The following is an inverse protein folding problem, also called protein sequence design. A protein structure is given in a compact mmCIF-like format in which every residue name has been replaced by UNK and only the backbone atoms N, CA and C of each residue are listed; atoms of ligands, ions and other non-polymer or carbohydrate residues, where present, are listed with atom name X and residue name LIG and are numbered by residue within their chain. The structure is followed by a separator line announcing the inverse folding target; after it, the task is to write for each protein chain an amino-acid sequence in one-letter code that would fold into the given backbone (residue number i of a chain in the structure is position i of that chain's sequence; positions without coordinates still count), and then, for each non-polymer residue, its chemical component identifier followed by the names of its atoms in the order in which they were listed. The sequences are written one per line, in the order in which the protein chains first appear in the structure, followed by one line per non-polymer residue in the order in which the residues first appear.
data_IF_201667925076
#
_entry.id   IF_201667925076
#
_cell.length_a   1.000
_cell.length_b   1.000
_cell.length_c   1.000
_cell.angle_alpha   90.00
_cell.angle_beta   90.00
_cell.angle_gamma   90.00
#
_symmetry.space_group_name_H-M   'P 1'
#
loop_
_entity.id
_entity.type
_entity.pdbx_description
1 polymer ?
#
# COMPACT_ATOMS: atom_id res chain seq x y z
N UNK A 1 -9.24 11.03 -63.95
CA UNK A 1 -9.13 10.06 -64.91
C UNK A 1 -8.14 9.43 -64.79
N UNK A 2 -8.48 7.92 -65.38
CA UNK A 2 -9.24 6.99 -64.77
C UNK A 2 -9.06 6.19 -63.42
N UNK A 3 -10.26 5.90 -62.42
CA UNK A 3 -10.69 4.18 -62.78
C UNK A 3 -9.71 3.36 -62.53
N UNK A 4 -10.17 3.00 -61.52
CA UNK A 4 -10.38 1.08 -61.39
C UNK A 4 -11.32 0.46 -60.21
N UNK A 5 -12.79 0.58 -60.17
CA UNK A 5 -13.48 -0.20 -59.47
C UNK A 5 -13.64 -1.71 -60.32
N UNK A 6 -13.65 -2.49 -59.33
CA UNK A 6 -13.82 -3.71 -59.66
C UNK A 6 -12.85 -4.68 -58.67
N UNK A 7 -12.77 -5.72 -57.67
CA UNK A 7 -12.63 -6.90 -57.57
C UNK A 7 -13.54 -7.33 -56.11
N UNK A 8 -15.00 -7.09 -55.81
CA UNK A 8 -15.71 -8.22 -55.13
C UNK A 8 -16.82 -8.62 -55.62
N UNK A 9 -16.59 -9.33 -56.56
CA UNK A 9 -17.91 -9.78 -57.07
C UNK A 9 -17.56 -11.79 -57.44
N UNK A 10 -16.53 -12.54 -56.73
CA UNK A 10 -16.60 -14.08 -56.88
C UNK A 10 -15.99 -14.79 -56.00
N UNK A 11 -17.07 -14.73 -54.92
CA UNK A 11 -16.51 -16.01 -54.09
C UNK A 11 -18.00 -16.48 -53.35
N UNK A 12 -19.12 -16.68 -54.12
CA UNK A 12 -20.93 -17.01 -53.86
C UNK A 12 -20.87 -17.95 -54.65
N UNK A 13 -19.79 -18.84 -55.30
CA UNK A 13 -20.83 -19.84 -56.25
C UNK A 13 -19.99 -21.36 -55.98
N UNK A 14 -19.46 -21.76 -54.97
CA UNK A 14 -19.55 -22.98 -54.72
C UNK A 14 -19.78 -23.67 -53.66
N UNK A 15 -21.41 -23.77 -52.97
CA UNK A 15 -21.69 -24.55 -51.97
C UNK A 15 -23.22 -24.73 -52.72
N UNK A 16 -23.36 -25.37 -53.78
CA UNK A 16 -25.18 -25.98 -53.89
C UNK A 16 -24.54 -27.44 -54.72
N UNK A 17 -23.64 -28.54 -54.12
CA UNK A 17 -24.21 -29.59 -54.88
C UNK A 17 -23.66 -30.80 -54.11
N UNK A 18 -23.76 -31.00 -52.85
CA UNK A 18 -23.33 -32.72 -52.32
C UNK A 18 -24.96 -32.86 -51.49
N UNK A 19 -25.80 -32.91 -52.34
CA UNK A 19 -27.10 -33.96 -51.57
C UNK A 19 -27.36 -34.80 -52.19
N UNK A 20 -26.92 -36.31 -52.14
CA UNK A 20 -27.78 -37.52 -52.16
C UNK A 20 -26.83 -38.60 -51.71
N UNK A 21 -27.02 -39.39 -51.14
CA UNK A 21 -27.52 -40.68 -50.91
C UNK A 21 -26.42 -41.29 -49.77
N UNK A 22 -26.78 -40.84 -48.70
CA UNK A 22 -26.34 -42.20 -47.84
C UNK A 22 -27.81 -42.70 -46.75
N UNK A 23 -28.14 -43.68 -46.86
CA UNK A 23 -29.28 -44.65 -46.42
C UNK A 23 -29.42 -44.60 -44.94
N UNK A 24 -30.24 -44.16 -44.28
CA UNK A 24 -30.66 -44.70 -42.42
C UNK A 24 -29.74 -45.69 -41.69
N UNK A 25 -28.72 -45.48 -41.08
CA UNK A 25 -28.48 -46.37 -39.73
C UNK A 25 -28.53 -45.73 -39.13
N UNK A 26 -29.64 -45.90 -37.91
CA UNK A 26 -29.82 -45.40 -36.69
C UNK A 26 -28.88 -45.98 -35.66
N UNK A 27 -27.79 -45.25 -35.44
CA UNK A 27 -27.05 -45.53 -34.29
C UNK A 27 -27.45 -44.66 -33.18
N UNK A 28 -27.68 -44.89 -32.31
CA UNK A 28 -28.23 -44.24 -30.96
C UNK A 28 -27.26 -44.84 -30.01
N UNK A 29 -25.99 -43.94 -30.47
CA UNK A 29 -25.13 -43.62 -29.45
C UNK A 29 -25.32 -42.19 -28.66
N UNK A 30 -26.03 -43.38 -26.75
CA UNK A 30 -26.09 -42.98 -26.22
C UNK A 30 -24.99 -42.54 -24.96
N UNK A 31 -24.94 -41.13 -25.63
CA UNK A 31 -23.60 -40.53 -24.40
C UNK A 31 -24.07 -40.31 -23.61
N UNK A 32 -24.10 -41.32 -22.68
CA UNK A 32 -23.75 -41.58 -20.80
C UNK A 32 -22.22 -40.40 -21.05
N UNK A 33 -22.80 -38.74 -20.97
CA UNK A 33 -22.16 -38.08 -19.95
C UNK A 33 -21.74 -38.74 -18.43
N UNK A 34 -20.62 -39.01 -17.51
CA UNK A 34 -20.50 -39.22 -16.50
C UNK A 34 -20.63 -37.69 -15.82
N UNK A 35 -21.53 -37.23 -15.61
CA UNK A 35 -21.15 -35.59 -14.52
C UNK A 35 -21.30 -36.20 -12.92
N UNK A 36 -19.56 -36.43 -13.38
CA UNK A 36 -18.78 -36.40 -12.38
C UNK A 36 -18.98 -35.01 -11.80
N UNK A 37 -19.94 -34.60 -11.01
CA UNK A 37 -20.04 -33.66 -10.36
C UNK A 37 -19.08 -33.98 -8.89
N UNK A 38 -17.91 -33.67 -9.19
CA UNK A 38 -17.37 -33.73 -8.37
C UNK A 38 -17.64 -32.44 -7.22
N UNK A 39 -18.64 -32.64 -6.30
CA UNK A 39 -18.63 -31.78 -5.23
C UNK A 39 -17.50 -32.08 -4.57
N UNK A 40 -17.08 -30.56 -4.33
CA UNK A 40 -15.71 -30.77 -3.86
C UNK A 40 -16.01 -30.49 -2.14
N UNK A 41 -16.16 -31.93 -1.70
CA UNK A 41 -16.24 -31.96 -0.26
C UNK A 41 -15.29 -31.12 0.77
N UNK A 42 -15.99 -30.01 0.70
CA UNK A 42 -15.17 -29.07 1.63
C UNK A 42 -14.73 -29.88 2.78
N UNK A 43 -13.91 -30.24 3.28
CA UNK A 43 -13.70 -31.24 4.94
C UNK A 43 -13.80 -30.63 5.57
N UNK A 44 -14.99 -30.82 6.33
CA UNK A 44 -15.21 -29.92 7.67
C UNK A 44 -13.99 -29.80 8.77
N UNK A 45 -13.04 -29.99 9.05
CA UNK A 45 -11.83 -29.80 9.75
C UNK A 45 -11.29 -28.79 9.14
N UNK A 46 -10.96 -28.65 7.88
CA UNK A 46 -10.08 -27.53 7.15
C UNK A 46 -11.52 -26.38 7.42
N UNK A 47 -13.07 -26.46 7.76
CA UNK A 47 -13.69 -24.95 7.55
C UNK A 47 -13.65 -24.85 9.30
N UNK A 48 -13.26 -25.99 9.91
CA UNK A 48 -13.38 -25.34 11.44
C UNK A 48 -11.66 -25.01 11.91
N UNK A 49 -11.08 -25.35 11.40
CA UNK A 49 -9.51 -24.68 11.13
C UNK A 49 -9.58 -23.03 10.61
N UNK A 50 -10.31 -22.97 9.74
CA UNK A 50 -10.62 -21.91 9.26
C UNK A 50 -11.72 -20.64 10.04
N UNK A 51 -12.42 -21.46 10.64
CA UNK A 51 -13.22 -20.85 11.61
C UNK A 51 -12.44 -20.12 12.94
N UNK A 52 -11.67 -21.43 13.45
CA UNK A 52 -10.64 -21.03 14.67
C UNK A 52 -10.02 -19.79 14.08
N UNK A 53 -9.64 -19.47 13.40
CA UNK A 53 -8.03 -18.67 12.64
C UNK A 53 -9.08 -17.36 12.60
N UNK A 54 -10.18 -17.40 12.30
CA UNK A 54 -10.90 -16.16 11.97
C UNK A 54 -11.33 -15.34 13.12
N UNK A 55 -11.71 -16.31 14.54
CA UNK A 55 -11.87 -16.23 15.49
C UNK A 55 -10.84 -15.29 16.39
N UNK A 56 -9.59 -16.16 16.52
CA UNK A 56 -8.16 -15.80 16.88
C UNK A 56 -8.03 -14.39 15.74
N UNK A 57 -7.74 -14.11 15.23
CA UNK A 57 -7.94 -12.95 14.52
C UNK A 57 -8.79 -11.78 15.01
N UNK A 58 -10.32 -11.94 14.97
CA UNK A 58 -10.77 -11.23 15.71
C UNK A 58 -10.42 -10.94 17.09
N UNK A 59 -10.66 -11.71 18.14
CA UNK A 59 -9.74 -11.72 19.37
C UNK A 59 -8.53 -10.54 19.00
N UNK A 60 -7.86 -10.87 18.35
CA UNK A 60 -6.39 -9.78 18.46
C UNK A 60 -6.95 -8.54 18.15
N UNK A 61 -7.70 -8.32 16.96
CA UNK A 61 -7.97 -7.06 16.43
C UNK A 61 -8.83 -6.20 17.69
N UNK A 62 -9.93 -7.05 18.18
CA UNK A 62 -10.41 -6.00 19.30
C UNK A 62 -9.24 -5.57 20.64
N UNK A 63 -8.52 -6.62 20.68
CA UNK A 63 -7.29 -6.63 21.83
C UNK A 63 -6.56 -5.03 21.02
N UNK A 64 -6.44 -4.61 19.59
CA UNK A 64 -5.51 -3.78 19.24
C UNK A 64 -6.23 -2.70 19.32
N UNK A 65 -8.22 -2.74 19.13
CA UNK A 65 -8.96 -1.79 19.18
C UNK A 65 -8.75 -1.39 20.60
N UNK A 66 -9.03 -2.23 21.48
CA UNK A 66 -9.18 -1.39 23.21
C UNK A 66 -7.40 -1.16 23.78
N UNK A 67 -6.70 -1.26 22.81
CA UNK A 67 -4.72 -0.66 23.41
C UNK A 67 -5.35 0.74 22.75
N UNK A 68 -5.44 0.88 21.25
CA UNK A 68 -5.68 2.29 20.60
C UNK A 68 -6.65 3.05 21.37
N UNK A 69 -8.04 3.15 21.61
CA UNK A 69 -8.68 3.66 22.66
C UNK A 69 -8.14 4.27 24.01
N UNK A 70 -7.15 3.03 24.90
CA UNK A 70 -6.63 3.32 25.82
C UNK A 70 -5.21 4.81 25.44
N UNK A 71 -4.87 4.58 24.31
CA UNK A 71 -3.69 5.34 23.98
C UNK A 71 -4.48 6.92 23.78
N UNK A 72 -5.81 6.89 22.95
CA UNK A 72 -6.16 7.74 22.85
C UNK A 72 -6.88 8.55 24.05
N UNK A 73 -7.22 7.29 24.60
CA UNK A 73 -7.44 8.43 26.36
C UNK A 73 -6.37 8.92 27.13
N UNK A 74 -5.14 8.55 26.93
CA UNK A 74 -4.24 8.20 27.36
C UNK A 74 -3.28 10.29 26.92
N UNK A 75 -3.46 9.99 25.55
CA UNK A 75 -3.31 11.25 24.88
C UNK A 75 -4.43 12.57 24.93
N UNK A 76 -5.63 12.20 25.29
CA UNK A 76 -6.74 13.42 25.57
C UNK A 76 -5.96 13.95 27.22
N UNK A 77 -6.16 13.10 27.94
CA UNK A 77 -5.61 13.39 29.28
C UNK A 77 -4.35 14.15 29.66
N UNK A 78 -3.49 13.90 28.94
CA UNK A 78 -2.14 14.75 28.22
C UNK A 78 -2.64 16.07 27.35
N UNK A 79 -3.44 16.36 26.96
CA UNK A 79 -3.84 17.45 25.79
C UNK A 79 -4.33 18.40 27.14
N UNK A 80 -5.47 17.64 27.75
CA UNK A 80 -6.50 18.22 29.05
C UNK A 80 -5.38 18.96 29.71
N UNK A 81 -4.02 18.26 30.41
CA UNK A 81 -3.08 18.54 31.17
C UNK A 81 -2.34 20.10 31.03
N UNK A 82 -1.92 19.52 29.52
CA UNK A 82 -1.15 21.15 29.12
C UNK A 82 -1.95 22.02 28.93
N UNK A 83 -3.05 22.08 28.39
CA UNK A 83 -3.83 22.90 28.41
C UNK A 83 -4.41 23.84 29.58
N UNK A 84 -4.53 23.00 30.68
CA UNK A 84 -4.39 23.55 32.16
C UNK A 84 -3.17 24.28 32.69
N UNK A 85 -1.86 23.50 32.48
CA UNK A 85 -0.98 24.03 32.51
C UNK A 85 -0.57 25.73 31.91
N UNK A 86 -1.01 25.86 30.30
CA UNK A 86 -0.47 26.98 29.51
C UNK A 86 -1.97 27.94 30.10
N UNK A 87 -3.57 27.54 30.80
CA UNK A 87 -3.96 28.45 31.04
C UNK A 87 -3.92 28.78 32.41
N UNK A 88 -3.46 28.09 33.40
CA UNK A 88 -2.82 28.65 34.42
C UNK A 88 -1.03 29.25 34.37
N UNK A 89 -0.36 29.50 33.22
CA UNK A 89 0.60 30.17 32.93
C UNK A 89 0.51 31.56 32.34
N UNK A 90 -0.82 31.30 31.77
CA UNK A 90 -1.27 32.94 30.95
C UNK A 90 -2.16 33.34 32.03
N UNK A 91 -2.67 33.10 33.37
CA UNK A 91 -3.29 33.85 34.47
C UNK A 91 -1.82 34.09 35.27
N UNK A 92 -1.17 33.43 35.36
CA UNK A 92 -0.53 34.21 36.01
C UNK A 92 0.65 35.22 35.41
N UNK A 93 0.67 35.26 34.01
CA UNK A 93 0.90 36.32 33.70
C UNK A 93 0.15 37.75 33.79
N UNK A 94 -1.22 37.37 33.55
CA UNK A 94 -2.01 38.63 33.62
C UNK A 94 -2.07 38.76 34.76
N UNK A 95 -1.92 38.32 35.73
CA UNK A 95 -2.10 38.92 37.66
C UNK A 95 -0.80 39.70 37.83
N UNK A 96 0.20 38.84 37.40
CA UNK A 96 1.95 39.62 37.63
C UNK A 96 2.31 40.42 36.43
N UNK A 97 1.95 41.65 36.46
CA UNK A 97 2.89 42.44 35.90
C UNK A 97 4.15 42.62 37.17
N UNK A 98 4.57 41.74 37.06
CA UNK A 98 5.98 41.02 37.43
C UNK A 98 6.97 40.37 37.26
N UNK A 99 7.97 41.10 36.76
CA UNK A 99 9.18 39.84 36.49
C UNK A 99 9.54 38.56 36.90
N UNK A 100 9.53 37.36 35.88
CA UNK A 100 9.72 36.33 36.65
C UNK A 100 10.87 36.63 37.20
N UNK A 101 10.94 36.05 38.37
CA UNK A 101 12.47 35.77 39.23
C UNK A 101 13.37 35.62 38.53
N UNK A 102 14.87 35.50 38.71
CA UNK A 102 15.87 35.00 38.42
C UNK A 102 16.09 33.45 39.23
N UNK A 103 15.87 32.83 38.73
CA UNK A 103 16.86 31.64 39.09
C UNK A 103 18.44 31.48 40.28
N UNK A 104 18.21 31.02 41.43
CA UNK A 104 19.11 30.60 42.30
C UNK A 104 20.65 31.24 41.90
N UNK A 105 21.73 31.98 42.26
CA UNK A 105 23.11 31.97 41.21
C UNK A 105 24.00 30.20 41.61
N UNK A 106 23.93 30.18 40.57
CA UNK A 106 25.27 29.03 40.54
C UNK A 106 26.47 29.48 40.32
N UNK A 107 27.68 29.24 40.99
CA UNK A 107 28.64 30.03 41.12
C UNK A 107 29.65 29.66 39.74
N UNK A 108 30.10 31.06 39.50
CA UNK A 108 31.17 31.32 38.38
C UNK A 108 31.99 30.13 37.74
N UNK A 109 31.98 30.02 36.70
CA UNK A 109 32.86 29.84 36.09
C UNK A 109 32.92 30.32 34.25
N UNK A 110 33.88 31.24 34.59
CA UNK A 110 34.15 31.60 33.26
C UNK A 110 33.72 32.07 31.69
N UNK A 111 33.97 33.05 31.40
CA UNK A 111 33.33 33.67 30.29
C UNK A 111 33.97 33.18 28.70
N UNK A 112 33.12 32.81 28.37
CA UNK A 112 33.60 32.43 26.62
C UNK A 112 32.30 33.04 25.79
N UNK A 113 32.78 33.63 24.70
CA UNK A 113 31.97 34.13 23.89
C UNK A 113 30.81 33.85 22.94
N UNK A 114 30.11 34.41 22.94
CA UNK A 114 28.62 34.39 22.41
C UNK A 114 28.72 33.54 20.91
N UNK A 115 27.80 31.97 20.77
CA UNK A 115 27.78 30.93 19.84
C UNK A 115 26.67 32.17 19.24
N UNK A 116 27.21 31.67 17.51
CA UNK A 116 26.19 32.23 16.83
C UNK A 116 24.88 31.58 16.84
N UNK A 117 23.50 32.32 16.37
CA UNK A 117 22.30 32.04 16.20
C UNK A 117 21.67 30.98 16.12
N UNK A 118 21.82 29.82 17.03
CA UNK A 118 21.10 28.81 16.94
C UNK A 118 20.40 28.87 16.13
N UNK A 119 19.94 27.91 15.02
CA UNK A 119 19.24 27.38 13.87
C UNK A 119 17.35 26.59 15.17
N UNK A 120 16.68 27.18 14.32
CA UNK A 120 15.41 26.77 15.13
C UNK A 120 15.10 25.32 15.07
N UNK A 121 14.55 24.55 16.48
CA UNK A 121 14.92 23.57 16.47
C UNK A 121 14.54 22.61 15.89
N UNK A 122 14.57 21.37 15.23
CA UNK A 122 14.27 20.85 14.18
C UNK A 122 13.14 19.70 14.44
N UNK A 123 12.21 20.33 15.64
CA UNK A 123 10.76 19.64 16.28
C UNK A 123 9.94 19.94 15.37
N UNK A 124 10.06 21.74 14.92
CA UNK A 124 9.07 22.64 14.03
C UNK A 124 8.41 22.34 12.84
N UNK A 125 9.86 21.75 12.02
CA UNK A 125 10.25 21.01 10.62
C UNK A 125 9.46 19.31 10.58
N UNK A 126 9.37 19.12 11.45
CA UNK A 126 8.90 17.57 11.45
C UNK A 126 7.47 17.55 11.58
N UNK A 127 6.89 18.29 12.01
CA UNK A 127 5.47 18.40 12.66
C UNK A 127 4.58 18.76 11.47
N UNK A 128 5.30 19.58 11.05
CA UNK A 128 4.02 19.73 9.36
C UNK A 128 4.83 18.72 8.27
N UNK A 129 5.56 18.09 8.20
CA UNK A 129 5.66 16.98 7.07
C UNK A 129 4.94 16.08 8.10
N UNK A 130 4.89 15.59 9.30
CA UNK A 130 4.28 14.68 9.89
C UNK A 130 2.48 15.22 9.21
N UNK A 131 1.94 16.01 9.38
CA UNK A 131 0.48 16.69 9.07
C UNK A 131 0.83 16.50 7.24
N UNK A 132 1.23 16.94 6.72
CA UNK A 132 1.12 16.70 5.14
C UNK A 132 1.11 15.35 5.08
N UNK A 133 1.81 14.41 5.76
CA UNK A 133 1.99 12.61 5.25
C UNK A 133 0.19 12.80 5.48
N UNK A 134 -0.46 12.89 6.85
CA UNK A 134 -1.62 12.57 7.64
C UNK A 134 -3.10 13.09 6.33
N UNK A 135 -2.64 14.07 6.09
CA UNK A 135 -3.69 14.36 5.06
C UNK A 135 -3.72 14.00 4.06
N UNK A 136 -2.42 13.57 3.03
CA UNK A 136 -2.48 12.69 2.02
C UNK A 136 -2.83 11.65 2.23
N UNK A 137 -2.29 10.68 3.00
CA UNK A 137 -3.19 9.58 3.60
C UNK A 137 -4.64 9.56 4.03
N UNK A 138 -5.31 10.69 4.53
CA UNK A 138 -6.91 10.47 4.78
C UNK A 138 -7.38 10.63 3.17
N UNK A 139 -6.62 11.36 2.72
CA UNK A 139 -7.30 11.41 1.42
C UNK A 139 -7.22 10.34 0.55
N UNK A 140 -7.08 9.18 0.73
CA UNK A 140 -6.26 7.71 0.38
C UNK A 140 -7.36 7.11 0.73
N UNK A 141 -7.27 7.30 2.23
CA UNK A 141 -8.79 6.69 3.03
C UNK A 141 -10.48 6.98 2.45
N UNK A 142 -10.52 7.81 1.84
CA UNK A 142 -12.09 9.00 1.58
C UNK A 142 -11.98 8.54 0.08
N UNK A 143 -10.78 7.86 -0.90
CA UNK A 143 -10.89 6.99 -1.68
C UNK A 143 -10.75 8.71 -2.71
N UNK A 144 -10.12 9.88 -2.36
CA UNK A 144 -9.87 10.83 -3.47
C UNK A 144 -8.17 10.66 -3.45
N UNK A 145 -8.29 9.81 -4.47
CA UNK A 145 -7.18 9.68 -4.99
C UNK A 145 -6.02 10.22 -5.69
N UNK A 146 -6.79 11.32 -6.61
CA UNK A 146 -6.40 12.94 -7.09
C UNK A 146 -5.44 13.83 -6.14
N UNK A 147 -6.40 13.71 -4.77
CA UNK A 147 -5.84 14.44 -3.71
C UNK A 147 -4.62 14.18 -2.76
N UNK A 148 -4.83 12.30 -2.60
CA UNK A 148 -3.52 11.39 -2.35
C UNK A 148 -2.90 11.91 -2.72
N UNK A 149 -2.90 11.11 -4.42
CA UNK A 149 -1.54 11.67 -5.15
C UNK A 149 -0.50 13.02 -5.14
N UNK A 150 -1.40 14.41 -4.96
CA UNK A 150 -0.82 15.35 -4.94
C UNK A 150 0.46 15.49 -4.21
N UNK A 151 -0.69 15.19 -2.58
CA UNK A 151 -0.13 15.16 -1.13
C UNK A 151 0.79 14.34 -1.15
N UNK A 152 0.88 12.80 -1.15
CA UNK A 152 2.55 12.07 -1.23
C UNK A 152 3.57 12.81 -2.13
N UNK A 153 3.20 13.23 -3.23
CA UNK A 153 4.27 14.00 -4.44
C UNK A 153 4.33 14.77 -3.84
N UNK A 154 3.95 16.29 -3.24
CA UNK A 154 3.96 17.48 -2.27
C UNK A 154 5.25 16.74 -1.48
N UNK A 155 4.65 15.97 -0.10
CA UNK A 155 5.21 15.08 0.56
C UNK A 155 7.10 15.11 0.40
N UNK A 156 6.91 13.82 -0.55
CA UNK A 156 7.95 13.84 -0.95
C UNK A 156 8.98 14.45 -1.60
N UNK A 157 8.38 15.50 -2.33
CA UNK A 157 10.09 16.67 -2.89
C UNK A 157 10.04 17.43 -1.91
N UNK A 158 8.99 17.66 -0.99
CA UNK A 158 9.89 18.74 0.25
C UNK A 158 10.68 18.15 1.48
N UNK A 159 10.19 16.36 1.74
CA UNK A 159 11.15 15.91 2.94
C UNK A 159 11.30 14.64 2.37
N UNK A 160 11.91 14.60 0.89
CA UNK A 160 12.78 13.21 0.95
C UNK A 160 13.58 11.67 1.80
N UNK A 161 14.25 12.69 3.12
CA UNK A 161 14.59 12.25 3.54
C UNK A 161 14.22 11.77 4.89
N UNK A 162 12.83 12.13 4.62
CA UNK A 162 12.09 11.36 6.18
C UNK A 162 11.65 10.93 6.60
N UNK A 163 11.12 10.08 8.16
CA UNK A 163 11.25 9.01 8.67
C UNK A 163 10.18 8.30 7.41
N UNK A 164 9.16 9.18 7.29
CA UNK A 164 8.07 8.46 6.88
C UNK A 164 8.15 8.86 5.02
N UNK A 165 9.29 9.21 4.64
CA UNK A 165 9.27 9.30 3.18
C UNK A 165 9.00 7.35 1.91
N UNK A 166 9.17 6.32 2.81
CA UNK A 166 9.67 5.12 2.05
C UNK A 166 8.19 4.82 2.42
N UNK A 167 7.46 4.95 3.37
CA UNK A 167 5.56 4.97 3.33
C UNK A 167 5.08 5.91 2.46
N UNK A 168 5.48 6.86 2.52
CA UNK A 168 4.48 8.10 1.43
C UNK A 168 5.03 7.32 0.00
N UNK A 169 6.19 6.63 -0.11
CA UNK A 169 6.42 6.20 -1.55
C UNK A 169 5.56 5.33 -1.59
N UNK A 170 5.26 4.03 -0.91
CA UNK A 170 4.51 2.85 -0.91
C UNK A 170 3.23 3.43 -1.05
N UNK A 171 2.67 4.49 -0.52
CA UNK A 171 1.16 5.23 -0.42
C UNK A 171 0.71 5.92 -1.59
N UNK A 172 1.72 6.42 -2.71
CA UNK A 172 1.58 6.41 -3.71
C UNK A 172 1.40 5.50 -4.92
N UNK A 173 2.28 5.07 -4.83
CA UNK A 173 2.81 3.45 -5.48
C UNK A 173 0.61 2.96 -5.38
N UNK A 174 0.46 2.92 -3.51
CA UNK A 174 -1.08 1.90 -3.77
C UNK A 174 -2.52 3.01 -4.42
N UNK A 175 -1.69 4.49 -4.72
CA UNK A 175 -2.98 5.57 -4.87
C UNK A 175 -2.74 5.23 -6.57
N UNK A 176 -1.65 4.80 -7.04
CA UNK A 176 -2.14 4.70 -8.74
C UNK A 176 -2.46 3.09 -9.18
N UNK A 177 -1.84 2.37 -8.06
CA UNK A 177 -2.65 1.09 -8.47
C UNK A 177 -4.47 0.92 -8.15
N UNK A 178 -4.85 1.49 -7.32
CA UNK A 178 -6.48 1.82 -6.87
C UNK A 178 -6.90 2.11 -8.21
N UNK A 179 -6.32 3.28 -8.35
CA UNK A 179 -6.96 4.07 -9.90
C UNK A 179 -6.68 3.32 -10.87
N UNK A 180 -6.00 1.91 -11.01
CA UNK A 180 -5.85 1.25 -12.10
C UNK A 180 -4.25 1.53 -12.96
N UNK A 181 -3.94 2.57 -13.05
CA UNK A 181 -2.74 3.23 -13.21
C UNK A 181 -1.57 2.42 -12.95
N UNK A 182 -1.53 1.31 -13.39
CA UNK A 182 -0.13 0.49 -13.21
C UNK A 182 0.94 0.59 -14.08
N UNK A 183 1.00 1.60 -14.84
CA UNK A 183 2.68 2.34 -15.34
C UNK A 183 3.08 3.51 -13.83
N UNK A 184 2.25 4.26 -14.13
CA UNK A 184 2.92 5.09 -12.82
C UNK A 184 3.57 4.45 -11.38
N UNK A 185 1.88 3.07 -11.03
CA UNK A 185 2.04 1.81 -9.92
C UNK A 185 3.45 1.62 -9.86
N UNK A 186 4.12 0.67 -11.29
CA UNK A 186 5.23 -0.09 -11.33
C UNK A 186 6.10 1.12 -10.85
N UNK A 187 6.23 2.27 -11.49
CA UNK A 187 7.62 3.67 -11.31
C UNK A 187 7.53 3.93 -9.88
N UNK A 188 6.64 4.55 -9.47
CA UNK A 188 6.36 4.52 -7.63
C UNK A 188 7.22 3.49 -6.93
N UNK A 189 6.02 2.28 -7.11
CA UNK A 189 6.85 0.97 -6.70
C UNK A 189 8.29 0.74 -6.53
N UNK A 190 8.89 1.01 -7.75
CA UNK A 190 9.93 0.47 -8.18
C UNK A 190 11.38 1.75 -7.93
N UNK A 191 10.43 2.68 -7.48
CA UNK A 191 11.05 4.32 -6.55
C UNK A 191 11.31 3.32 -5.26
N UNK A 192 10.15 3.48 -4.72
CA UNK A 192 10.30 2.91 -3.37
C UNK A 192 11.07 1.94 -2.91
N UNK A 193 11.34 1.05 -3.76
CA UNK A 193 12.48 -0.43 -3.59
C UNK A 193 13.96 0.62 -3.74
N UNK A 194 14.00 1.16 -4.78
CA UNK A 194 15.41 1.79 -4.78
C UNK A 194 15.74 2.69 -3.79
N UNK A 195 14.92 3.91 -3.63
CA UNK A 195 15.66 4.84 -3.10
C UNK A 195 15.35 4.87 -1.36
N UNK A 196 13.84 3.89 -0.73
CA UNK A 196 13.84 3.26 0.37
C UNK A 196 14.24 2.17 1.03
N UNK A 197 15.00 1.21 -0.08
CA UNK A 197 14.86 -0.26 0.38
C UNK A 197 14.89 -0.40 2.26
N UNK A 198 15.28 -0.06 2.74
CA UNK A 198 15.55 0.04 4.05
C UNK A 198 14.75 0.18 5.51
N UNK A 199 13.60 1.22 4.89
CA UNK A 199 12.14 1.71 5.51
C UNK A 199 11.44 0.05 5.62
N UNK A 200 10.48 0.56 6.80
CA UNK A 200 9.94 -0.23 6.81
C UNK A 200 9.31 -1.10 5.98
N UNK A 201 8.60 -0.26 4.95
CA UNK A 201 7.91 -0.42 3.67
C UNK A 201 8.50 -0.85 2.28
N UNK A 202 10.14 -1.19 2.48
CA UNK A 202 10.76 -1.57 1.53
C UNK A 202 10.56 -3.06 1.09
N UNK A 203 10.29 -3.60 1.76
CA UNK A 203 9.93 -5.42 1.23
C UNK A 203 8.16 -5.03 0.68
N UNK A 204 7.28 -4.37 1.20
CA UNK A 204 5.97 -4.61 0.11
C UNK A 204 6.08 -3.66 -1.02
N UNK A 205 7.32 -2.62 -0.87
CA UNK A 205 7.14 -1.78 -2.15
C UNK A 205 8.06 -3.17 -3.25
N UNK A 206 8.83 -3.54 -2.94
CA UNK A 206 9.31 -4.68 -4.01
C UNK A 206 8.41 -5.89 -4.10
N UNK A 207 7.42 -6.32 -3.15
CA UNK A 207 6.07 -7.32 -3.42
C UNK A 207 5.19 -6.35 -4.37
N UNK A 208 5.34 -5.59 -4.03
CA UNK A 208 3.79 -4.38 -5.48
C UNK A 208 4.31 -4.66 -6.36
N UNK A 209 5.86 -3.81 -6.36
CA UNK A 209 6.14 -3.92 -7.93
C UNK A 209 6.28 -5.08 -8.80
N UNK A 210 6.42 -6.68 -8.35
CA UNK A 210 6.23 -7.39 -8.64
C UNK A 210 4.81 -7.76 -9.19
N UNK A 211 4.13 -7.90 -8.22
CA UNK A 211 2.60 -7.72 -8.70
C UNK A 211 1.96 -6.80 -9.87
N UNK A 212 2.54 -5.50 -9.78
CA UNK A 212 2.07 -4.66 -10.70
C UNK A 212 2.69 -5.00 -12.02
N UNK A 213 3.71 -5.64 -12.11
CA UNK A 213 4.54 -6.12 -13.27
C UNK A 213 3.56 -7.41 -13.94
N UNK A 214 3.80 -8.32 -13.26
CA UNK A 214 2.40 -9.27 -12.93
C UNK A 214 0.88 -8.95 -13.77
N UNK A 215 0.24 -7.13 -13.34
CA UNK A 215 -1.04 -6.85 -13.83
C UNK A 215 -0.85 -6.39 -15.01
N UNK A 216 0.38 -5.73 -15.31
CA UNK A 216 1.34 -5.37 -16.62
C UNK A 216 1.17 -6.76 -18.07
N UNK A 217 1.03 -7.72 -17.35
CA UNK A 217 1.40 -9.04 -18.06
C UNK A 217 3.02 -9.13 -18.50
N UNK A 218 4.16 -8.35 -17.86
CA UNK A 218 5.18 -8.60 -17.95
C UNK A 218 6.09 -9.81 -16.62
N UNK A 219 5.27 -11.04 -16.63
CA UNK A 219 5.49 -11.93 -15.97
C UNK A 219 6.67 -12.03 -15.86
N UNK A 220 7.86 -12.50 -16.88
CA UNK A 220 9.20 -12.80 -16.51
C UNK A 220 9.65 -11.79 -15.74
N UNK A 221 9.43 -10.70 -15.87
CA UNK A 221 9.93 -9.41 -15.13
C UNK A 221 9.41 -9.04 -13.44
N UNK A 222 8.48 -9.97 -13.25
CA UNK A 222 7.55 -9.92 -11.93
C UNK A 222 8.11 -11.44 -11.53
N UNK A 223 8.61 -12.68 -11.75
CA UNK A 223 9.02 -13.52 -11.40
C UNK A 223 10.39 -13.15 -10.71
N UNK A 224 11.16 -12.24 -12.15
CA UNK A 224 12.36 -11.75 -11.42
C UNK A 224 12.46 -10.51 -9.90
N UNK A 225 11.63 -10.10 -9.97
CA UNK A 225 11.29 -9.23 -8.92
C UNK A 225 11.13 -10.07 -7.71
N UNK A 226 9.95 -11.29 -7.63
CA UNK A 226 9.87 -12.10 -6.44
C UNK A 226 10.95 -12.83 -6.05
N UNK A 227 12.12 -13.74 -7.29
CA UNK A 227 12.78 -14.10 -6.61
C UNK A 227 13.94 -13.32 -6.02
N UNK A 228 13.53 -12.00 -6.25
CA UNK A 228 14.82 -11.27 -5.45
C UNK A 228 14.67 -10.90 -4.21
N UNK A 229 12.94 -11.27 -3.64
CA UNK A 229 12.55 -10.62 -2.54
C UNK A 229 13.44 -11.57 -1.52
N UNK A 230 13.55 -12.71 -1.31
CA UNK A 230 14.20 -13.67 0.19
C UNK A 230 15.62 -13.20 -0.17
N UNK A 231 16.37 -12.62 -1.03
CA UNK A 231 17.80 -12.36 -1.10
C UNK A 231 18.00 -10.66 -0.38
N UNK A 232 16.97 -9.78 -1.02
CA UNK A 232 16.98 -8.73 -0.37
C UNK A 232 16.25 -8.26 1.12
N UNK A 233 15.77 -9.09 1.40
CA UNK A 233 14.61 -9.01 2.71
C UNK A 233 14.69 -10.36 3.65
N UNK A 234 15.44 -10.75 3.98
CA UNK A 234 16.34 -12.17 4.29
C UNK A 234 15.15 -12.17 5.64
N UNK A 235 15.14 -10.78 6.04
CA UNK A 235 14.56 -10.46 7.47
C UNK A 235 12.56 -9.69 7.52
N UNK A 236 12.67 -10.60 6.19
CA UNK A 236 11.19 -10.13 5.86
C UNK A 236 10.00 -11.40 6.77
N UNK A 237 9.01 -10.83 7.41
CA UNK A 237 7.54 -11.58 7.83
C UNK A 237 7.58 -12.89 7.51
N UNK A 238 7.06 -13.75 7.89
CA UNK A 238 6.55 -14.87 7.00
C UNK A 238 5.08 -14.59 6.71
N UNK A 239 4.47 -13.69 6.91
CA UNK A 239 3.45 -13.15 5.65
C UNK A 239 4.27 -12.66 4.55
N UNK A 240 4.97 -11.54 4.91
CA UNK A 240 5.11 -10.88 2.77
C UNK A 240 5.77 -12.14 2.41
N UNK A 241 6.76 -13.17 3.11
CA UNK A 241 7.31 -14.54 2.65
C UNK A 241 6.21 -15.05 1.96
N UNK A 242 5.36 -15.39 2.73
CA UNK A 242 3.77 -16.16 2.13
C UNK A 242 3.08 -15.54 0.53
N UNK A 243 3.06 -14.19 1.27
CA UNK A 243 2.82 -13.39 -0.09
C UNK A 243 3.42 -13.85 -1.57
N UNK A 244 4.72 -13.24 -1.00
CA UNK A 244 5.50 -13.80 -2.47
C UNK A 244 5.49 -14.81 -2.85
N UNK A 245 5.34 -15.63 -2.33
CA UNK A 245 5.03 -17.51 -2.61
C UNK A 245 4.03 -17.61 -3.70
N UNK A 246 2.79 -17.12 -2.52
CA UNK A 246 1.85 -17.12 -3.60
C UNK A 246 1.66 -16.36 -4.61
N UNK A 247 2.17 -14.99 -4.79
CA UNK A 247 2.34 -14.28 -5.90
C UNK A 247 3.08 -15.08 -7.34
N UNK A 248 4.33 -15.88 -7.16
CA UNK A 248 4.91 -16.41 -7.44
C UNK A 248 4.82 -17.89 -8.33
N UNK A 249 3.45 -18.62 -7.46
CA UNK A 249 2.76 -19.62 -8.04
C UNK A 249 1.80 -19.40 -8.91
N UNK A 250 0.65 -18.14 -8.56
CA UNK A 250 -0.08 -17.30 -9.53
C UNK A 250 0.01 -17.19 -10.75
N UNK A 251 1.30 -16.70 -10.70
CA UNK A 251 2.30 -16.40 -11.68
C UNK A 251 3.23 -17.24 -13.15
N UNK A 252 3.05 -18.45 -12.33
CA UNK A 252 3.65 -19.86 -12.47
C UNK A 252 5.45 -19.64 -13.05
N UNK A 253 5.73 -18.88 -11.52
CA UNK A 253 7.25 -18.49 -12.00
C UNK A 253 7.99 -19.70 -11.35
N UNK A 254 8.71 -20.66 -11.67
CA UNK A 254 9.46 -21.43 -11.57
C UNK A 254 10.32 -21.52 -10.52
#
# INVERSE_FOLDING_TARGET
MPENGRVWTETVACMKTFRSRFPHLLFAIALAVPTAAAAQRMDPVYIEDRLNQLQQSLTMLTGQLEQLQNRNQQLQQQMEKMQADYEYRLEQMEKGGGRPGAPPPRPNTQAAAPPPSAAAPPAAAGAGADQLYNDAFKKLQDGDYAGAERGFRVFLQSNPKHTLAGNAQYWLGETYYARRDYQNAMTAFAEGYKAYRASPKGPDNLLKLGVTLAVLGRKPDACAVFAKFNQDYPRATDLQKRRVEQERQKNGCG
#
